data_IF_756587503988
#
_entry.id   IF_756587503988
#
_cell.length_a   1.000
_cell.length_b   1.000
_cell.length_c   1.000
_cell.angle_alpha   90.00
_cell.angle_beta   90.00
_cell.angle_gamma   90.00
#
_symmetry.space_group_name_H-M   'P 1'
#
loop_
_entity.id
_entity.type
_entity.pdbx_description
1 polymer ?
#
# COMPACT_ATOMS: atom_id res chain seq x y z
N UNK A 1 -19.89 0.78 -25.32
CA UNK A 1 -19.36 1.94 -26.83
C UNK A 1 -20.43 3.24 -27.17
N UNK A 2 -19.50 3.92 -27.84
CA UNK A 2 -20.10 5.21 -28.28
C UNK A 2 -20.71 4.05 -29.37
N UNK A 3 -22.05 4.35 -30.06
CA UNK A 3 -22.65 4.21 -31.53
C UNK A 3 -21.97 5.11 -31.91
N UNK A 4 -21.54 4.78 -33.33
CA UNK A 4 -20.49 5.60 -34.24
C UNK A 4 -21.68 5.20 -35.73
N UNK A 5 -21.90 6.37 -36.21
CA UNK A 5 -22.79 6.28 -37.88
C UNK A 5 -21.24 6.41 -38.74
N UNK A 6 -21.61 5.67 -39.56
CA UNK A 6 -20.92 5.48 -40.68
C UNK A 6 -20.02 7.17 -40.85
N UNK A 7 -19.08 7.24 -40.96
CA UNK A 7 -17.87 8.54 -41.38
C UNK A 7 -18.05 9.32 -39.70
N UNK A 8 -18.49 8.87 -38.58
CA UNK A 8 -18.15 9.29 -37.39
C UNK A 8 -17.13 9.00 -36.65
N UNK A 9 -16.23 10.30 -36.29
CA UNK A 9 -14.81 9.48 -35.53
C UNK A 9 -15.57 8.92 -34.08
N UNK A 10 -15.28 8.09 -33.49
CA UNK A 10 -15.23 7.76 -32.38
C UNK A 10 -14.09 7.38 -31.05
N UNK A 11 -14.17 7.32 -30.59
CA UNK A 11 -12.67 7.05 -29.20
C UNK A 11 -12.93 5.38 -29.20
N UNK A 12 -11.49 4.72 -29.66
CA UNK A 12 -11.28 3.52 -29.45
C UNK A 12 -10.80 3.11 -27.92
N UNK A 13 -11.41 3.03 -27.29
CA UNK A 13 -10.37 2.39 -26.08
C UNK A 13 -9.31 1.16 -25.78
N UNK A 14 -8.30 1.17 -26.23
CA UNK A 14 -7.50 0.20 -26.63
C UNK A 14 -6.42 -0.42 -25.32
N UNK A 15 -6.84 0.75 -24.28
CA UNK A 15 -6.14 0.25 -22.96
C UNK A 15 -7.05 0.75 -22.06
N UNK A 16 -7.26 -0.29 -20.99
CA UNK A 16 -8.23 0.28 -19.75
C UNK A 16 -8.14 -1.12 -18.36
N UNK A 17 -8.10 -0.20 -17.25
CA UNK A 17 -8.36 -1.20 -16.01
C UNK A 17 -9.02 -0.54 -15.10
N UNK A 18 -10.23 -1.86 -14.70
CA UNK A 18 -11.49 -1.49 -14.21
C UNK A 18 -11.43 -1.94 -13.21
N UNK A 19 -12.73 -1.98 -12.28
CA UNK A 19 -13.59 -2.97 -11.48
C UNK A 19 -14.85 -3.20 -11.40
N UNK A 20 -15.31 -4.41 -11.27
CA UNK A 20 -16.61 -3.93 -10.78
C UNK A 20 -17.62 -3.26 -10.45
N UNK A 21 -16.90 -2.33 -9.61
CA UNK A 21 -17.45 -0.81 -9.08
C UNK A 21 -17.98 0.17 -9.84
N UNK A 22 -16.90 -0.34 -11.44
CA UNK A 22 -17.58 1.13 -12.35
C UNK A 22 -18.43 0.66 -13.45
N UNK A 23 -19.59 1.33 -13.81
CA UNK A 23 -20.78 1.19 -14.53
C UNK A 23 -20.19 1.01 -15.82
N UNK A 24 -18.78 1.05 -16.43
CA UNK A 24 -18.00 0.81 -17.86
C UNK A 24 -18.13 -0.78 -18.16
N UNK A 25 -17.27 -1.52 -16.92
CA UNK A 25 -16.91 -2.66 -16.05
C UNK A 25 -18.08 -3.31 -16.74
N UNK A 26 -19.03 -3.31 -16.56
CA UNK A 26 -20.12 -4.41 -16.97
C UNK A 26 -20.54 -4.11 -18.65
N UNK A 27 -20.50 -2.75 -19.23
CA UNK A 27 -20.59 -2.96 -20.57
C UNK A 27 -19.86 -3.58 -21.58
N UNK A 28 -18.36 -3.68 -20.99
CA UNK A 28 -17.39 -4.48 -21.82
C UNK A 28 -17.15 -5.62 -21.01
N UNK A 29 -17.58 -6.47 -20.17
CA UNK A 29 -17.97 -7.76 -19.20
C UNK A 29 -18.86 -8.19 -20.55
N UNK A 30 -19.74 -7.64 -20.49
CA UNK A 30 -21.22 -8.54 -21.77
C UNK A 30 -20.75 -8.61 -23.27
N UNK A 31 -20.11 -7.60 -23.73
CA UNK A 31 -19.35 -7.74 -24.86
C UNK A 31 -18.42 -8.89 -25.15
N UNK A 32 -17.64 -8.82 -23.82
CA UNK A 32 -16.81 -9.60 -23.69
C UNK A 32 -16.94 -11.28 -24.19
N UNK A 33 -18.11 -11.20 -23.42
CA UNK A 33 -18.98 -12.84 -23.08
C UNK A 33 -19.15 -13.41 -24.42
N UNK A 34 -20.04 -12.08 -25.50
CA UNK A 34 -20.51 -12.37 -26.73
C UNK A 34 -19.39 -12.83 -27.40
N UNK A 35 -18.17 -12.19 -27.43
CA UNK A 35 -17.16 -12.38 -28.65
C UNK A 35 -16.60 -13.85 -28.27
N UNK A 36 -16.25 -13.94 -27.03
CA UNK A 36 -15.31 -15.29 -26.44
C UNK A 36 -16.42 -16.40 -26.72
N UNK A 37 -17.72 -16.26 -26.67
CA UNK A 37 -18.96 -17.25 -27.07
C UNK A 37 -18.70 -17.84 -28.46
N UNK A 38 -19.21 -16.65 -29.58
CA UNK A 38 -19.41 -17.01 -30.71
C UNK A 38 -18.01 -17.46 -31.31
N UNK A 39 -16.64 -16.95 -30.86
CA UNK A 39 -15.83 -17.49 -31.44
C UNK A 39 -15.30 -18.98 -30.88
N UNK A 40 -15.50 -19.66 -30.16
CA UNK A 40 -15.79 -20.66 -29.31
C UNK A 40 -16.95 -21.68 -29.70
N UNK A 41 -18.02 -21.14 -29.82
CA UNK A 41 -18.89 -22.27 -30.65
C UNK A 41 -18.32 -22.35 -31.91
N UNK A 42 -17.68 -21.64 -33.04
CA UNK A 42 -17.09 -21.78 -33.88
C UNK A 42 -16.30 -23.20 -33.59
N UNK A 43 -15.24 -23.51 -32.59
CA UNK A 43 -14.14 -24.87 -32.47
C UNK A 43 -15.13 -25.74 -31.76
N UNK A 44 -16.61 -25.88 -31.69
CA UNK A 44 -17.51 -26.62 -30.14
C UNK A 44 -16.45 -26.55 -28.74
N UNK A 45 -16.20 -25.49 -28.55
CA UNK A 45 -15.56 -25.38 -27.55
C UNK A 45 -16.68 -24.83 -26.53
N UNK A 46 -16.92 -25.04 -25.44
CA UNK A 46 -18.17 -24.67 -24.31
C UNK A 46 -16.87 -24.02 -23.03
N UNK A 47 -17.43 -22.80 -22.92
CA UNK A 47 -16.45 -22.03 -21.63
C UNK A 47 -17.57 -21.37 -20.96
N UNK A 48 -17.73 -21.33 -19.94
CA UNK A 48 -18.47 -20.63 -18.64
C UNK A 48 -17.74 -19.58 -18.03
N UNK A 49 -18.10 -18.61 -18.50
CA UNK A 49 -17.15 -17.10 -18.47
C UNK A 49 -17.38 -16.56 -17.02
N UNK A 50 -19.21 -17.09 -16.76
CA UNK A 50 -20.32 -16.74 -15.43
C UNK A 50 -18.94 -17.35 -13.84
N UNK A 51 -18.46 -18.53 -14.15
CA UNK A 51 -18.31 -19.29 -13.30
C UNK A 51 -16.47 -19.16 -13.28
N UNK A 52 -15.50 -18.57 -13.88
CA UNK A 52 -14.55 -18.81 -14.02
C UNK A 52 -13.91 -17.74 -12.99
N UNK A 53 -12.77 -17.86 -12.32
CA UNK A 53 -12.27 -17.00 -11.34
C UNK A 53 -11.20 -16.45 -11.98
N UNK A 54 -10.66 -16.73 -13.66
CA UNK A 54 -9.70 -15.73 -14.27
C UNK A 54 -9.53 -16.38 -15.34
N UNK A 55 -9.81 -15.37 -16.00
CA UNK A 55 -9.82 -15.64 -17.68
C UNK A 55 -8.79 -14.32 -17.98
N UNK A 56 -7.40 -14.85 -18.73
CA UNK A 56 -6.84 -14.48 -19.75
C UNK A 56 -6.50 -14.72 -21.14
N UNK A 57 -6.71 -13.72 -21.67
CA UNK A 57 -6.83 -13.92 -23.09
C UNK A 57 -5.34 -13.01 -23.96
N UNK A 58 -5.05 -13.60 -24.86
CA UNK A 58 -3.83 -13.17 -26.02
C UNK A 58 -4.86 -12.73 -27.22
N UNK A 59 -4.34 -12.08 -27.65
CA UNK A 59 -4.15 -11.71 -28.88
C UNK A 59 -3.57 -11.34 -29.88
N UNK A 60 -3.21 -12.58 -31.26
CA UNK A 60 -1.92 -12.61 -31.66
C UNK A 60 -1.63 -11.10 -32.71
N UNK A 61 -0.82 -11.60 -33.20
CA UNK A 61 -0.46 -9.93 -34.17
C UNK A 61 -1.48 -10.43 -35.48
N UNK A 62 -2.07 -12.12 -36.16
CA UNK A 62 -2.92 -12.16 -36.98
C UNK A 62 -4.02 -12.39 -36.59
N UNK A 63 -4.86 -11.59 -35.59
CA UNK A 63 -5.53 -11.66 -34.57
C UNK A 63 -6.41 -12.90 -34.98
N UNK A 64 -5.51 -14.12 -34.47
CA UNK A 64 -5.65 -15.09 -33.70
C UNK A 64 -5.65 -14.88 -32.02
N UNK A 65 -6.44 -15.55 -31.34
CA UNK A 65 -6.26 -15.49 -29.76
C UNK A 65 -6.38 -16.68 -29.20
N UNK A 66 -5.58 -16.86 -27.78
CA UNK A 66 -5.13 -17.62 -26.85
C UNK A 66 -6.02 -17.26 -25.86
N UNK A 67 -6.58 -18.63 -24.65
CA UNK A 67 -7.53 -18.08 -24.18
C UNK A 67 -7.23 -19.24 -23.06
N UNK A 68 -6.98 -18.59 -21.35
CA UNK A 68 -6.76 -18.85 -20.79
C UNK A 68 -7.85 -19.15 -19.07
N UNK A 69 -8.86 -20.30 -19.08
CA UNK A 69 -9.80 -20.25 -18.18
C UNK A 69 -9.45 -20.91 -16.93
N UNK A 70 -9.34 -20.14 -15.79
CA UNK A 70 -8.89 -21.03 -14.60
C UNK A 70 -7.80 -21.82 -14.86
N UNK A 71 -6.73 -22.17 -15.75
CA UNK A 71 -5.76 -22.78 -16.20
C UNK A 71 -4.30 -21.67 -16.20
N UNK A 72 -4.25 -20.28 -16.14
CA UNK A 72 -3.15 -19.76 -16.06
C UNK A 72 -2.51 -19.82 -14.61
N UNK A 73 -1.15 -19.80 -14.47
CA UNK A 73 -0.45 -19.35 -13.70
C UNK A 73 -0.37 -18.73 -13.10
N UNK A 74 -1.15 -18.42 -12.15
CA UNK A 74 -1.33 -16.66 -11.18
C UNK A 74 0.25 -16.32 -10.44
N UNK A 75 1.07 -15.41 -10.31
CA UNK A 75 1.76 -14.94 -9.70
C UNK A 75 1.71 -13.17 -8.71
N UNK A 76 1.16 -13.47 -7.67
CA UNK A 76 1.51 -11.78 -7.33
C UNK A 76 2.96 -11.47 -6.81
N UNK A 77 3.58 -10.38 -7.38
CA UNK A 77 4.88 -9.56 -6.67
C UNK A 77 3.97 -8.97 -5.44
N UNK A 78 4.79 -8.94 -4.02
CA UNK A 78 4.03 -8.36 -3.35
C UNK A 78 5.67 -7.74 -2.27
N UNK A 79 5.50 -6.69 -1.98
CA UNK A 79 6.38 -6.25 -0.95
C UNK A 79 6.39 -7.12 0.01
N UNK A 80 7.25 -7.48 1.41
CA UNK A 80 7.08 -7.88 2.29
C UNK A 80 7.53 -7.49 3.61
N UNK A 81 7.04 -7.98 4.86
CA UNK A 81 6.71 -7.16 6.05
C UNK A 81 8.33 -7.62 7.01
N UNK A 82 9.05 -9.04 6.28
CA UNK A 82 10.32 -9.53 6.86
C UNK A 82 11.09 -10.59 6.02
N UNK A 83 12.28 -10.99 5.93
CA UNK A 83 12.82 -12.09 5.01
C UNK A 83 11.99 -13.33 5.40
N UNK A 84 11.92 -13.55 4.03
CA UNK A 84 11.03 -15.29 3.80
C UNK A 84 12.03 -16.02 3.02
N UNK A 85 12.04 -17.07 3.41
CA UNK A 85 12.83 -18.43 2.76
C UNK A 85 12.24 -18.51 1.70
N UNK A 86 12.66 -18.63 0.07
CA UNK A 86 12.27 -19.24 -0.92
C UNK A 86 11.28 -21.03 -0.24
N UNK A 87 10.14 -21.06 -1.02
CA UNK A 87 9.35 -21.90 -1.27
C UNK A 87 8.67 -22.05 0.39
N UNK A 88 9.04 -20.85 1.30
CA UNK A 88 7.71 -20.60 2.14
C UNK A 88 6.68 -20.36 1.90
N UNK A 89 5.53 -20.92 3.06
CA UNK A 89 4.25 -19.75 2.93
C UNK A 89 4.54 -18.30 3.67
N UNK A 90 3.80 -17.98 2.38
CA UNK A 90 3.55 -15.99 2.38
C UNK A 90 2.19 -16.10 3.20
N UNK A 91 1.78 -15.64 4.23
CA UNK A 91 0.78 -14.61 4.86
C UNK A 91 0.13 -13.33 4.15
N UNK A 92 -1.00 -13.39 4.88
CA UNK A 92 -1.43 -11.98 4.50
C UNK A 92 -1.11 -11.15 5.10
N UNK A 93 -0.73 -11.17 6.72
CA UNK A 93 0.58 -10.55 7.77
C UNK A 93 1.89 -10.40 7.54
N UNK A 94 2.04 -11.18 6.32
CA UNK A 94 3.34 -11.02 5.64
C UNK A 94 3.50 -9.84 4.67
N UNK A 95 2.45 -9.26 4.03
CA UNK A 95 2.27 -8.40 2.79
C UNK A 95 2.24 -6.91 3.43
N UNK A 96 2.94 -6.24 2.54
CA UNK A 96 3.24 -4.41 2.32
C UNK A 96 2.29 -3.71 1.96
N UNK A 97 2.58 -4.44 0.99
CA UNK A 97 1.88 -4.35 -0.75
C UNK A 97 2.27 -5.40 -1.52
N UNK A 98 1.06 -4.77 -2.70
CA UNK A 98 1.13 -5.95 -3.73
C UNK A 98 1.14 -4.88 -4.99
N UNK A 99 2.74 -5.03 -6.05
CA UNK A 99 2.70 -4.55 -6.75
C UNK A 99 2.55 -5.30 -8.40
N UNK A 100 2.82 -5.99 -8.49
CA UNK A 100 2.44 -7.22 -10.03
C UNK A 100 1.25 -7.85 -9.62
N UNK A 101 0.80 -8.30 -10.67
CA UNK A 101 0.21 -9.74 -11.06
C UNK A 101 0.88 -10.06 -12.10
N UNK A 102 1.20 -11.44 -12.53
CA UNK A 102 1.81 -11.84 -13.31
C UNK A 102 1.40 -13.37 -13.69
N UNK A 103 1.91 -13.89 -15.23
CA UNK A 103 1.80 -15.32 -15.53
C UNK A 103 2.86 -15.70 -15.73
N UNK A 104 3.69 -16.28 -15.21
CA UNK A 104 4.90 -16.64 -15.51
C UNK A 104 5.26 -18.05 -16.97
N UNK A 105 3.47 -18.83 -16.58
CA UNK A 105 3.87 -20.34 -18.12
C UNK A 105 2.92 -19.41 -19.04
N UNK A 106 2.50 -18.16 -19.23
CA UNK A 106 2.10 -18.06 -20.70
C UNK A 106 3.15 -17.24 -21.23
N UNK A 107 3.27 -17.46 -22.37
CA UNK A 107 3.86 -16.87 -23.40
C UNK A 107 3.22 -15.72 -24.31
N UNK A 108 3.66 -14.30 -23.54
CA UNK A 108 3.42 -12.88 -23.98
C UNK A 108 4.24 -12.62 -24.76
N UNK A 109 4.24 -12.08 -25.92
CA UNK A 109 5.25 -11.63 -26.86
C UNK A 109 4.74 -9.98 -26.69
N UNK A 110 5.80 -9.34 -27.44
CA UNK A 110 5.94 -7.92 -27.10
C UNK A 110 4.83 -7.39 -28.37
N UNK A 111 4.32 -7.80 -29.33
CA UNK A 111 3.04 -7.64 -30.32
C UNK A 111 2.10 -7.82 -30.12
N UNK A 112 1.97 -8.74 -29.03
CA UNK A 112 0.49 -9.06 -28.60
C UNK A 112 -0.34 -8.41 -28.04
N UNK A 113 -1.29 -8.03 -27.79
CA UNK A 113 -2.81 -7.96 -27.12
C UNK A 113 -2.87 -8.85 -26.33
N UNK A 114 -3.29 -7.98 -24.89
CA UNK A 114 -4.02 -9.08 -23.82
C UNK A 114 -5.20 -8.53 -23.20
N UNK A 115 -5.58 -9.38 -22.75
CA UNK A 115 -6.94 -9.18 -21.61
C UNK A 115 -6.99 -10.15 -20.67
N UNK A 116 -6.90 -9.55 -19.23
CA UNK A 116 -7.23 -10.04 -18.36
C UNK A 116 -8.39 -9.80 -17.41
N UNK A 117 -9.19 -11.10 -17.38
CA UNK A 117 -10.61 -10.62 -16.33
C UNK A 117 -10.60 -11.41 -15.46
N UNK A 118 -10.61 -10.93 -14.06
CA UNK A 118 -10.21 -12.27 -12.68
C UNK A 118 -11.50 -11.10 -11.29
N UNK A 119 -11.61 -12.33 -10.61
CA UNK A 119 -12.62 -12.83 -9.73
C UNK A 119 -11.30 -12.94 -8.48
N UNK A 120 -11.86 -11.55 -7.23
CA UNK A 120 -11.28 -11.52 -6.17
C UNK A 120 -12.37 -11.33 -5.00
N UNK A 121 -12.66 -12.46 -3.82
CA UNK A 121 -14.11 -12.67 -3.26
C UNK A 121 -15.24 -12.25 -4.30
N UNK A 122 -15.58 -11.17 -4.12
CA UNK A 122 -17.15 -10.93 -4.30
C UNK A 122 -17.46 -9.96 -5.47
N UNK A 123 -15.92 -9.66 -6.00
CA UNK A 123 -15.81 -8.60 -7.05
C UNK A 123 -14.85 -8.77 -7.88
N UNK A 124 -15.31 -7.98 -9.53
CA UNK A 124 -14.30 -8.63 -10.26
C UNK A 124 -13.16 -6.80 -10.84
N UNK A 125 -11.85 -7.75 -10.98
CA UNK A 125 -10.84 -6.93 -11.77
C UNK A 125 -10.76 -6.76 -13.32
N UNK A 126 -10.71 -6.35 -14.28
CA UNK A 126 -10.76 -6.18 -15.67
C UNK A 126 -9.32 -5.35 -16.17
N UNK A 127 -8.34 -5.69 -16.73
CA UNK A 127 -7.47 -4.58 -17.75
C UNK A 127 -7.39 -5.48 -19.02
N UNK A 128 -7.21 -4.61 -20.05
CA UNK A 128 -6.63 -4.88 -20.76
C UNK A 128 -5.91 -3.88 -21.69
N UNK A 129 -4.67 -4.16 -22.79
CA UNK A 129 -3.71 -3.48 -23.50
C UNK A 129 -4.24 -3.99 -24.93
N UNK A 130 -4.77 -3.62 -25.62
CA UNK A 130 -4.59 -4.42 -26.94
C UNK A 130 -3.70 -3.82 -28.36
N UNK A 131 -2.71 -3.21 -27.70
CA UNK A 131 -1.53 -2.51 -28.26
C UNK A 131 -1.76 -1.68 -29.65
N UNK A 132 -2.07 -1.23 -29.74
CA UNK A 132 -2.66 0.31 -30.54
C UNK A 132 -1.86 1.05 -30.90
N UNK A 133 -0.75 0.63 -31.49
CA UNK A 133 0.33 1.47 -32.43
C UNK A 133 1.43 1.55 -31.97
N UNK A 134 1.84 -0.23 -31.09
CA UNK A 134 3.75 -0.36 -30.37
C UNK A 134 3.57 -1.26 -29.96
N UNK A 135 4.75 -1.79 -29.29
CA UNK A 135 4.90 -2.47 -28.62
C UNK A 135 3.81 -2.78 -27.00
N UNK A 136 3.33 -4.00 -26.15
CA UNK A 136 3.05 -4.41 -25.30
C UNK A 136 3.92 -3.46 -24.36
N UNK A 137 3.22 -2.70 -23.34
CA UNK A 137 3.72 -2.38 -21.90
C UNK A 137 3.64 -3.34 -20.84
N UNK A 138 4.24 -4.55 -21.05
CA UNK A 138 4.05 -5.67 -19.59
C UNK A 138 4.26 -5.39 -18.73
N UNK A 139 5.25 -4.43 -18.39
CA UNK A 139 5.58 -4.35 -17.00
C UNK A 139 4.16 -3.61 -16.47
N UNK A 140 3.66 -2.63 -17.40
CA UNK A 140 2.67 -1.43 -17.21
C UNK A 140 1.32 -2.48 -16.25
N UNK A 141 0.87 -3.27 -17.85
CA UNK A 141 -0.09 -4.01 -17.69
C UNK A 141 0.01 -5.38 -16.32
N UNK A 142 1.13 -5.46 -15.64
CA UNK A 142 0.84 -6.02 -14.61
C UNK A 142 1.27 -5.68 -13.77
N UNK A 143 1.62 -4.56 -13.59
CA UNK A 143 1.35 -3.46 -12.54
C UNK A 143 -0.14 -3.04 -12.25
N UNK A 144 -0.89 -2.93 -13.16
CA UNK A 144 -2.37 -2.32 -13.25
C UNK A 144 -3.20 -3.50 -12.97
N UNK A 145 -3.13 -4.55 -13.32
CA UNK A 145 -3.27 -5.74 -12.45
C UNK A 145 -3.35 -5.65 -11.22
N UNK A 146 -2.11 -5.83 -10.47
CA UNK A 146 -1.47 -5.95 -9.30
C UNK A 146 -2.15 -4.65 -8.54
N UNK A 147 -1.91 -3.76 -9.11
CA UNK A 147 -3.32 -2.46 -8.24
C UNK A 147 -4.50 -2.83 -8.71
N UNK A 148 -5.78 -2.82 -9.77
CA UNK A 148 -6.78 -3.83 -9.56
C UNK A 148 -6.90 -4.79 -8.27
N UNK A 149 -5.98 -5.82 -7.85
CA UNK A 149 -6.44 -7.13 -7.28
C UNK A 149 -6.01 -6.03 -5.37
N UNK A 150 -5.16 -4.98 -5.58
CA UNK A 150 -5.04 -4.52 -4.15
C UNK A 150 -6.26 -3.80 -3.98
N UNK A 151 -6.55 -2.94 -4.91
CA UNK A 151 -8.36 -2.13 -4.87
C UNK A 151 -9.28 -3.39 -4.49
N UNK A 152 -8.97 -4.43 -4.90
CA UNK A 152 -10.78 -5.27 -4.60
C UNK A 152 -9.80 -6.00 -3.20
N UNK A 153 -9.01 -6.84 -3.13
CA UNK A 153 -8.40 -6.94 -1.62
C UNK A 153 -8.65 -6.07 -0.72
N UNK A 154 -8.01 -5.44 -0.82
CA UNK A 154 -8.03 -4.42 0.59
C UNK A 154 -9.19 -3.01 0.47
N UNK A 155 -10.23 -3.03 -0.39
CA UNK A 155 -10.94 -2.41 -0.30
C UNK A 155 -11.44 -1.66 0.90
N UNK A 156 -11.68 -1.66 2.06
CA UNK A 156 -11.63 -1.70 3.02
C UNK A 156 -10.79 -0.53 3.80
N UNK A 157 -9.84 -0.44 3.06
CA UNK A 157 -8.42 -0.15 3.87
C UNK A 157 -8.86 1.39 3.30
N UNK A 158 -8.90 1.36 1.48
CA UNK A 158 -9.00 2.63 0.91
C UNK A 158 -10.56 3.23 1.41
N UNK A 159 -11.37 2.05 1.35
CA UNK A 159 -12.48 3.34 2.15
C UNK A 159 -12.51 3.89 3.33
N UNK A 160 -11.14 3.35 4.65
CA UNK A 160 -11.06 4.22 5.27
C UNK A 160 -10.35 5.45 5.19
N UNK A 161 -9.46 5.30 4.33
CA UNK A 161 -8.79 6.54 3.45
C UNK A 161 -9.21 6.99 2.78
N UNK A 162 -10.63 7.04 2.26
CA UNK A 162 -11.20 7.92 1.25
C UNK A 162 -12.27 8.54 2.28
N UNK A 163 -12.63 8.30 3.39
CA UNK A 163 -13.34 8.95 4.50
C UNK A 163 -12.89 9.75 5.68
N UNK A 164 -13.04 11.21 4.92
CA UNK A 164 -12.49 12.13 5.88
C UNK A 164 -12.14 12.12 7.50
N UNK A 165 -13.57 12.06 7.69
CA UNK A 165 -13.79 12.09 8.82
C UNK A 165 -13.38 10.81 9.47
N UNK A 166 -13.16 9.48 9.05
CA UNK A 166 -12.61 8.27 9.95
C UNK A 166 -10.91 8.88 10.11
N UNK A 167 -10.37 9.14 8.88
CA UNK A 167 -9.00 9.49 8.69
C UNK A 167 -8.59 10.34 9.99
N UNK A 168 -9.24 11.58 9.99
CA UNK A 168 -9.16 12.94 11.09
C UNK A 168 -9.46 12.19 12.30
N UNK A 169 -10.11 10.67 12.86
CA UNK A 169 -10.28 10.47 13.52
C UNK A 169 -8.75 9.52 14.32
N UNK A 170 -8.67 8.76 13.25
CA UNK A 170 -7.38 7.95 13.14
C UNK A 170 -6.03 8.94 13.76
N UNK A 171 -5.94 10.18 12.90
CA UNK A 171 -4.62 10.99 13.12
C UNK A 171 -4.88 11.65 14.52
N UNK A 172 -5.99 12.19 15.28
CA UNK A 172 -6.02 12.75 15.95
C UNK A 172 -5.85 11.59 17.61
N UNK A 173 -5.79 10.39 17.03
CA UNK A 173 -5.41 9.48 18.18
C UNK A 173 -4.39 8.88 17.62
N UNK A 174 -3.30 9.49 16.95
CA UNK A 174 -2.14 8.79 16.56
C UNK A 174 -1.74 7.66 15.70
N UNK A 175 -2.90 7.29 15.39
CA UNK A 175 -2.78 6.29 14.51
C UNK A 175 -3.39 6.21 12.32
N UNK A 176 -2.40 5.26 11.77
CA UNK A 176 -2.23 5.38 10.72
C UNK A 176 -2.46 3.99 10.44
N UNK A 177 -2.70 3.89 8.74
CA UNK A 177 -2.74 2.04 7.93
C UNK A 177 -1.02 1.85 7.78
N UNK A 178 -0.23 1.70 9.60
CA UNK A 178 1.19 1.50 9.29
C UNK A 178 1.48 0.44 8.50
N UNK A 179 2.40 -0.02 7.39
CA UNK A 179 2.50 -0.92 6.63
C UNK A 179 2.55 -2.41 7.69
N UNK A 180 3.47 -1.79 9.08
CA UNK A 180 3.41 -3.14 9.62
C UNK A 180 2.16 -4.04 10.46
N UNK A 181 1.19 -3.23 10.68
CA UNK A 181 -0.16 -3.09 11.35
C UNK A 181 -0.98 -3.54 10.13
N UNK A 182 -1.41 -3.01 8.87
CA UNK A 182 -2.33 -2.58 8.10
C UNK A 182 -3.17 -3.78 7.80
N UNK A 183 -2.72 -5.16 8.34
CA UNK A 183 -3.74 -6.35 7.81
C UNK A 183 -4.74 -6.11 8.68
N UNK A 184 -5.45 -7.13 9.93
CA UNK A 184 -6.08 -7.54 10.97
C UNK A 184 -6.18 -6.40 11.85
N UNK A 185 -4.92 -6.13 12.40
CA UNK A 185 -4.74 -5.19 13.37
C UNK A 185 -5.19 -4.00 13.09
N UNK A 186 -5.07 -3.31 12.08
CA UNK A 186 -5.42 -2.02 11.71
C UNK A 186 -7.12 -1.40 11.16
N UNK A 187 -7.76 -2.85 10.42
CA UNK A 187 -9.02 -3.59 10.09
C UNK A 187 -9.73 -3.15 12.13
N UNK A 188 -9.09 -4.02 12.59
CA UNK A 188 -10.25 -4.07 14.12
C UNK A 188 -10.01 -2.83 14.31
N UNK A 189 -8.58 -2.02 14.50
CA UNK A 189 -8.46 -0.88 15.36
C UNK A 189 -9.56 0.43 14.27
N UNK A 190 -9.67 0.18 13.28
CA UNK A 190 -10.07 1.25 12.57
C UNK A 190 -11.58 1.36 12.53
N UNK A 191 -11.82 0.06 12.69
CA UNK A 191 -13.54 -0.15 13.07
C UNK A 191 -13.62 0.38 14.28
N UNK A 192 -12.94 -0.03 14.84
CA UNK A 192 -13.47 0.72 16.49
C UNK A 192 -13.72 2.03 16.87
N UNK A 193 -12.27 2.88 16.13
CA UNK A 193 -12.59 4.03 15.68
C UNK A 193 -14.00 4.61 15.17
N UNK A 194 -14.02 4.21 13.75
CA UNK A 194 -15.14 4.97 12.97
C UNK A 194 -16.13 4.71 13.95
N UNK A 195 -16.61 3.81 14.56
CA UNK A 195 -17.60 3.43 15.45
C UNK A 195 -17.85 4.36 16.60
N UNK A 196 -16.82 5.07 17.16
CA UNK A 196 -16.66 5.74 18.46
C UNK A 196 -16.35 4.78 19.88
N UNK A 197 -15.98 3.64 19.68
CA UNK A 197 -15.68 2.60 20.62
C UNK A 197 -14.79 3.48 21.44
N UNK A 198 -14.61 2.37 22.17
CA UNK A 198 -13.19 2.80 23.15
C UNK A 198 -12.34 1.76 22.71
N UNK A 199 -10.79 2.10 22.39
CA UNK A 199 -9.59 1.85 21.85
C UNK A 199 -8.81 0.72 23.02
N UNK A 200 -9.44 1.18 24.02
CA UNK A 200 -7.86 0.88 25.10
C UNK A 200 -7.66 -0.54 24.76
N UNK A 201 -8.23 -1.55 24.77
CA UNK A 201 -8.34 -2.63 24.84
C UNK A 201 -7.14 -3.09 23.60
N UNK A 202 -7.56 -3.21 22.90
CA UNK A 202 -7.52 -3.19 21.08
C UNK A 202 -5.80 -2.16 21.27
N UNK A 203 -5.84 -1.20 21.41
CA UNK A 203 -4.71 -0.93 22.10
C UNK A 203 -3.17 -1.13 22.76
N UNK A 204 -3.84 -1.85 24.00
CA UNK A 204 -3.38 -2.91 24.39
C UNK A 204 -2.70 -3.76 24.24
N UNK A 205 -3.67 -5.02 23.49
CA UNK A 205 -3.56 -6.03 22.13
C UNK A 205 -2.37 -5.91 21.62
N UNK A 206 -2.40 -4.58 20.95
CA UNK A 206 -1.46 -4.51 19.88
C UNK A 206 -0.28 -4.19 20.37
N UNK A 207 -0.25 -3.63 21.13
CA UNK A 207 1.16 -3.41 22.24
C UNK A 207 1.73 -4.68 22.67
N UNK A 208 1.08 -5.61 23.30
CA UNK A 208 1.55 -7.24 23.53
C UNK A 208 1.76 -7.54 22.07
N UNK A 209 1.65 -7.66 21.34
CA UNK A 209 1.66 -8.15 20.06
C UNK A 209 2.98 -7.74 19.34
N UNK A 210 3.35 -6.89 20.25
CA UNK A 210 4.89 -6.11 19.68
C UNK A 210 5.95 -7.44 20.28
N UNK A 211 6.26 -8.47 20.19
CA UNK A 211 7.08 -9.32 20.76
C UNK A 211 8.70 -9.13 20.57
N UNK A 212 9.53 -10.17 21.23
CA UNK A 212 10.66 -9.67 20.90
C UNK A 212 11.15 -10.02 19.24
N UNK A 213 10.45 -11.02 18.79
CA UNK A 213 10.71 -11.45 17.46
C UNK A 213 10.01 -10.71 16.34
N UNK A 214 9.29 -9.69 16.57
CA UNK A 214 8.26 -8.85 15.32
C UNK A 214 9.51 -7.44 15.74
N UNK A 215 9.51 -7.30 17.09
CA UNK A 215 10.49 -6.16 17.22
C UNK A 215 11.67 -6.39 16.67
N UNK A 216 12.69 -7.75 16.32
CA UNK A 216 13.85 -8.08 15.97
C UNK A 216 13.73 -7.79 14.64
N UNK A 217 12.26 -8.09 14.00
CA UNK A 217 12.52 -7.54 12.42
C UNK A 217 12.38 -6.18 11.95
N UNK A 218 11.75 -5.62 12.92
CA UNK A 218 11.91 -4.29 12.49
C UNK A 218 12.87 -3.43 12.32
N UNK A 219 13.83 -3.99 13.71
CA UNK A 219 15.59 -3.68 13.65
C UNK A 219 16.22 -4.42 12.27
N UNK A 220 15.98 -5.61 12.00
CA UNK A 220 16.44 -6.19 10.80
C UNK A 220 16.37 -5.38 9.39
N UNK A 221 14.80 -5.10 9.18
CA UNK A 221 14.58 -3.96 7.84
C UNK A 221 15.23 -2.93 8.24
N UNK A 222 15.14 -1.70 9.47
CA UNK A 222 15.97 -0.29 9.83
C UNK A 222 17.54 -0.63 9.12
N UNK A 223 18.52 -1.73 9.79
CA UNK A 223 19.54 -2.05 9.08
C UNK A 223 19.85 -3.02 7.86
N UNK A 224 18.80 -2.96 7.37
CA UNK A 224 19.38 -2.91 5.95
C UNK A 224 19.56 -1.76 4.93
N UNK A 225 19.29 -0.57 5.94
CA UNK A 225 19.29 0.50 5.43
C UNK A 225 20.00 1.65 5.92
N UNK A 226 21.07 2.30 4.96
CA UNK A 226 22.93 2.95 5.35
C UNK A 226 22.27 4.22 6.38
N UNK A 227 21.12 5.06 6.34
CA UNK A 227 20.93 6.09 6.80
C UNK A 227 20.24 5.84 8.77
N UNK A 228 19.65 4.47 8.23
CA UNK A 228 18.95 3.91 9.96
C UNK A 228 20.47 3.37 10.51
N UNK A 229 21.38 2.52 10.05
CA UNK A 229 22.47 1.99 10.48
C UNK A 229 23.55 3.15 11.25
N UNK A 230 23.58 3.86 10.60
CA UNK A 230 23.90 5.73 11.54
C UNK A 230 23.30 6.12 12.53
N UNK A 231 22.53 4.96 12.95
CA UNK A 231 21.44 5.36 14.13
C UNK A 231 21.13 4.01 14.80
N UNK A 232 22.13 2.78 14.10
CA UNK A 232 21.69 1.79 15.06
C UNK A 232 21.35 1.81 16.82
N UNK A 233 22.57 2.06 17.32
CA UNK A 233 23.15 2.33 18.69
C UNK A 233 21.69 2.70 19.79
N UNK A 234 21.11 3.99 18.95
CA UNK A 234 20.12 4.61 19.36
C UNK A 234 18.70 3.75 19.29
N UNK A 235 18.52 3.51 18.06
CA UNK A 235 17.28 2.61 17.54
C UNK A 235 16.96 1.23 18.31
N UNK A 236 18.33 0.43 18.68
CA UNK A 236 18.57 -0.63 19.97
C UNK A 236 18.21 0.03 20.80
N UNK A 237 18.50 1.07 21.51
CA UNK A 237 18.34 1.31 23.04
C UNK A 237 16.73 1.60 22.94
N UNK A 238 16.30 2.60 21.99
CA UNK A 238 14.72 2.74 21.76
C UNK A 238 13.77 1.56 22.07
N UNK A 239 14.24 0.08 20.86
CA UNK A 239 13.62 -0.73 21.17
C UNK A 239 13.78 -1.59 22.60
N UNK A 240 14.92 -1.91 22.90
CA UNK A 240 15.17 -2.45 24.05
C UNK A 240 14.10 -1.50 25.87
N UNK A 241 13.97 0.04 25.47
CA UNK A 241 13.37 0.56 26.29
C UNK A 241 11.94 -0.16 26.23
N UNK A 242 11.61 0.08 24.94
CA UNK A 242 10.29 -0.45 24.68
C UNK A 242 9.72 -1.87 25.26
N UNK A 243 10.74 -2.96 24.95
CA UNK A 243 10.65 -4.05 25.70
C UNK A 243 10.86 -4.01 27.45
N UNK A 244 11.00 -3.10 27.28
CA UNK A 244 11.03 -2.85 29.66
C UNK A 244 10.12 -1.96 29.80
N UNK A 245 9.25 -1.99 28.94
CA UNK A 245 7.92 -1.09 29.49
C UNK A 245 8.27 0.37 29.49
N UNK A 246 9.23 1.18 28.98
CA UNK A 246 9.81 2.69 28.98
C UNK A 246 9.65 3.45 27.92
N UNK A 247 7.80 3.70 28.48
CA UNK A 247 7.72 4.87 27.21
C UNK A 247 8.12 6.08 26.41
N UNK A 248 8.90 6.40 28.02
CA UNK A 248 9.55 8.02 27.91
C UNK A 248 10.62 8.07 27.25
N UNK A 249 11.65 6.92 27.77
CA UNK A 249 13.07 6.25 26.75
C UNK A 249 13.24 6.20 25.15
N UNK A 250 11.53 5.38 24.63
CA UNK A 250 11.42 5.33 23.42
C UNK A 250 11.02 6.50 22.43
N UNK A 251 10.03 7.41 22.83
CA UNK A 251 9.82 8.43 22.77
C UNK A 251 10.74 9.54 22.74
N UNK A 252 11.21 9.87 23.52
CA UNK A 252 12.72 10.98 23.57
C UNK A 252 13.56 10.54 22.19
N UNK A 253 13.77 8.95 22.27
CA UNK A 253 15.07 8.45 21.23
C UNK A 253 14.44 9.26 20.10
N UNK A 254 13.17 8.20 19.51
CA UNK A 254 12.55 7.83 18.28
C UNK A 254 12.25 9.10 17.42
N UNK A 255 11.12 10.08 18.48
CA UNK A 255 10.89 10.96 17.78
C UNK A 255 11.92 12.44 16.90
N UNK A 256 13.43 12.22 17.83
CA UNK A 256 14.31 12.99 17.69
C UNK A 256 15.24 12.56 16.28
N UNK A 257 14.94 10.85 16.19
CA UNK A 257 15.50 10.33 15.04
C UNK A 257 14.72 10.45 13.61
N UNK A 258 13.42 10.09 13.79
CA UNK A 258 12.87 10.26 12.92
C UNK A 258 13.33 11.54 11.66
N UNK A 259 13.18 12.74 12.34
CA UNK A 259 13.79 13.77 11.66
C UNK A 259 15.32 14.04 10.82
N UNK A 260 16.39 13.19 11.92
CA UNK A 260 17.51 12.98 12.05
C UNK A 260 17.54 11.93 10.29
N UNK A 261 17.30 10.68 10.58
CA UNK A 261 16.94 9.47 9.40
C UNK A 261 16.55 10.38 8.05
N UNK A 262 15.56 10.42 7.80
CA UNK A 262 14.69 11.79 7.15
C UNK A 262 15.63 12.56 6.35
N UNK A 263 16.87 13.54 7.32
CA UNK A 263 17.70 14.32 6.90
C UNK A 263 18.80 13.49 5.74
N UNK A 264 19.05 12.37 6.55
CA UNK A 264 19.77 11.61 5.86
C UNK A 264 19.78 11.26 4.64
N UNK A 265 18.40 10.31 4.57
CA UNK A 265 18.08 10.17 3.63
C UNK A 265 17.89 11.11 1.87
N UNK A 266 17.42 12.23 2.72
CA UNK A 266 17.29 13.50 1.77
C UNK A 266 19.01 13.91 1.14
N UNK A 267 19.54 13.93 1.95
CA UNK A 267 20.98 13.93 1.70
C UNK A 267 21.33 13.30 0.59
N UNK A 268 21.75 11.90 1.04
CA UNK A 268 22.35 10.84 -0.06
C UNK A 268 21.76 10.71 -1.31
N UNK A 269 20.55 11.40 -0.87
CA UNK A 269 19.59 11.73 -3.08
C UNK A 269 20.11 12.89 -3.58
N UNK A 270 20.23 14.08 -2.44
CA UNK A 270 20.56 15.19 -2.92
C UNK A 270 22.07 15.76 -2.80
N UNK A 271 23.11 14.66 -2.93
CA UNK A 271 24.03 15.71 -2.99
C UNK A 271 24.68 16.50 -1.68
N UNK A 272 24.39 16.23 -0.37
CA UNK A 272 24.57 16.49 0.91
C UNK A 272 23.58 17.41 0.93
N UNK A 273 22.67 18.00 0.33
CA UNK A 273 21.86 18.97 0.86
C UNK A 273 21.13 19.06 1.72
N UNK A 274 20.86 20.29 2.30
CA UNK A 274 19.90 20.06 3.95
C UNK A 274 19.21 20.91 3.41
N UNK A 275 17.92 21.11 4.20
CA UNK A 275 16.43 21.49 3.91
C UNK A 275 15.89 21.61 5.14
N UNK A 276 14.99 22.06 5.35
CA UNK A 276 13.54 22.40 6.52
C UNK A 276 13.03 21.20 6.65
N UNK A 277 12.08 21.09 7.50
CA UNK A 277 11.18 20.19 7.95
C UNK A 277 10.24 20.03 7.31
N UNK A 278 9.71 20.57 6.69
CA UNK A 278 8.05 20.58 5.56
C UNK A 278 9.00 20.55 4.13
N UNK A 279 9.93 20.41 4.02
CA UNK A 279 10.18 19.63 2.11
C UNK A 279 11.25 18.83 2.52
N UNK A 280 11.51 18.12 4.26
CA UNK A 280 11.46 16.18 4.52
C UNK A 280 10.54 15.69 4.37
N UNK A 281 9.15 16.58 4.78
CA UNK A 281 7.95 15.57 5.20
C UNK A 281 7.26 15.97 3.59
N UNK A 282 7.63 16.71 2.51
CA UNK A 282 7.33 16.46 1.21
C UNK A 282 8.54 15.43 0.65
N UNK A 283 9.56 15.12 0.93
CA UNK A 283 10.65 13.85 0.27
C UNK A 283 10.09 12.63 0.63
N UNK A 284 9.28 12.70 1.70
CA UNK A 284 9.00 11.55 2.77
C UNK A 284 7.49 10.94 1.79
N UNK A 285 6.91 12.03 1.36
CA UNK A 285 5.61 11.37 0.37
C UNK A 285 6.16 11.12 -0.98
N UNK A 286 7.08 11.61 -1.38
CA UNK A 286 7.54 11.29 -3.05
C UNK A 286 8.45 10.07 -2.63
N UNK A 287 9.41 10.10 -1.97
CA UNK A 287 10.05 8.52 -2.02
C UNK A 287 9.04 7.50 -1.40
N UNK A 288 8.03 7.77 -0.84
CA UNK A 288 7.17 6.44 -0.59
C UNK A 288 6.09 6.31 -2.12
N UNK A 289 5.99 7.20 -2.77
CA UNK A 289 5.55 6.90 -3.94
C UNK A 289 6.33 6.18 -5.09
N UNK A 290 7.54 6.74 -5.11
CA UNK A 290 8.43 6.47 -6.04
C UNK A 290 8.86 4.84 -5.69
N UNK A 291 9.07 4.76 -4.63
CA UNK A 291 9.26 3.08 -4.32
C UNK A 291 8.06 2.34 -4.25
N UNK A 292 7.25 2.98 -4.41
CA UNK A 292 6.09 1.88 -4.60
C UNK A 292 5.68 1.81 -6.30
N UNK A 293 6.18 2.46 -6.83
CA UNK A 293 5.91 2.77 -8.55
C UNK A 293 4.78 3.05 -8.93
N UNK A 294 3.53 3.02 -8.20
CA UNK A 294 2.29 4.03 -8.22
C UNK A 294 1.98 4.85 -7.33
N UNK A 295 0.54 5.99 -7.22
CA UNK A 295 0.56 6.88 -6.28
C UNK A 295 -0.68 5.85 -5.07
N UNK A 296 -0.93 4.89 -5.91
CA UNK A 296 -2.19 4.22 -5.42
C UNK A 296 -1.64 3.03 -4.77
N UNK A 297 -0.87 3.28 -3.50
CA UNK A 297 -0.57 1.81 -2.86
C UNK A 297 -1.06 1.57 -1.62
N UNK A 298 -0.36 0.16 -0.95
CA UNK A 298 -1.14 0.03 1.00
C UNK A 298 -0.23 0.91 1.18
N UNK A 299 1.05 1.87 0.98
CA UNK A 299 1.74 2.30 1.55
C UNK A 299 1.45 3.82 2.01
N UNK A 300 0.15 4.66 1.08
CA UNK A 300 -0.64 5.55 1.12
C UNK A 300 0.73 6.60 1.49
N UNK A 301 1.97 6.35 0.88
CA UNK A 301 2.62 7.60 1.15
C UNK A 301 2.22 9.31 1.40
N UNK A 302 1.54 10.00 0.35
CA UNK A 302 0.80 11.48 0.57
C UNK A 302 -0.50 11.46 1.60
N UNK A 303 -1.05 10.58 2.42
CA UNK A 303 -1.73 10.17 3.21
C UNK A 303 -0.82 10.38 4.38
N UNK A 304 0.60 9.55 4.35
CA UNK A 304 1.48 9.50 5.81
C UNK A 304 2.24 10.80 5.65
N UNK A 305 2.53 11.31 4.53
CA UNK A 305 2.94 12.90 4.97
C UNK A 305 2.15 13.76 5.69
N UNK A 306 0.96 13.69 5.71
CA UNK A 306 -0.21 14.51 5.91
C UNK A 306 -0.07 14.08 7.57
N UNK A 307 -0.38 12.35 7.68
CA UNK A 307 -0.42 12.22 9.39
C UNK A 307 1.07 12.80 9.59
N UNK A 308 2.32 12.70 9.17
CA UNK A 308 3.29 13.35 9.80
C UNK A 308 3.20 14.69 9.99
N UNK A 309 2.54 15.58 9.26
CA UNK A 309 2.31 16.83 9.42
C UNK A 309 1.33 17.37 10.73
N UNK A 310 0.27 16.95 10.79
CA UNK A 310 -0.63 16.81 11.31
C UNK A 310 -0.73 16.11 12.89
N UNK A 311 0.04 15.67 12.66
CA UNK A 311 0.48 14.24 14.46
C UNK A 311 2.12 14.03 14.92
N UNK A 312 3.09 14.00 14.15
CA UNK A 312 4.03 13.73 14.54
C UNK A 312 5.22 15.38 14.85
N UNK A 313 4.74 15.81 13.79
CA UNK A 313 4.96 17.63 13.75
C UNK A 313 4.65 18.63 13.86
N UNK A 314 3.15 18.16 14.82
CA UNK A 314 1.93 19.10 14.83
C UNK A 314 2.83 20.27 15.57
N UNK A 315 2.41 21.40 15.73
CA UNK A 315 2.63 22.47 15.93
C UNK A 315 1.87 22.89 17.34
N UNK A 316 2.22 22.84 18.34
CA UNK A 316 1.32 23.41 19.25
C UNK A 316 1.66 25.09 19.90
N UNK A 317 0.58 25.24 20.71
CA UNK A 317 0.77 26.43 21.63
C UNK A 317 1.56 26.73 22.66
N UNK A 318 2.67 27.23 22.71
CA UNK A 318 2.89 27.32 24.19
C UNK A 318 2.76 28.18 25.43
N UNK A 319 1.39 28.62 25.12
CA UNK A 319 0.84 29.80 26.11
C UNK A 319 -0.53 29.31 26.11
N UNK A 320 -1.14 27.86 25.19
CA UNK A 320 -1.99 27.59 25.80
C UNK A 320 -2.10 25.78 26.25
N UNK A 321 -3.06 25.49 25.64
CA UNK A 321 -2.85 23.76 26.40
C UNK A 321 -1.35 23.32 26.10
N UNK A 322 -0.75 22.69 27.16
CA UNK A 322 0.02 21.58 26.68
C UNK A 322 0.16 20.43 25.70
N UNK A 323 1.06 20.18 24.87
CA UNK A 323 0.81 19.40 24.06
C UNK A 323 1.25 18.05 24.03
N UNK A 324 0.88 17.08 23.17
CA UNK A 324 0.80 15.53 23.66
C UNK A 324 2.57 14.83 23.23
N UNK A 325 2.75 13.87 23.95
CA UNK A 325 3.69 13.04 23.67
C UNK A 325 3.76 12.24 22.15
N UNK A 326 2.70 12.27 20.87
CA UNK A 326 3.09 12.30 19.85
C UNK A 326 3.73 13.09 19.30
N UNK A 327 3.88 14.47 19.55
CA UNK A 327 4.21 15.42 18.74
C UNK A 327 5.72 15.26 19.10
N UNK A 328 6.92 15.68 17.93
CA UNK A 328 8.14 16.17 18.23
C UNK A 328 8.12 17.19 18.50
N UNK A 329 7.85 18.24 17.89
CA UNK A 329 7.72 19.92 19.09
C UNK A 329 7.58 19.83 20.31
N UNK A 330 5.99 18.97 21.10
CA UNK A 330 6.05 19.42 22.28
C UNK A 330 6.90 18.56 22.97
N UNK A 331 7.59 17.39 22.75
CA UNK A 331 8.16 16.67 23.39
C UNK A 331 9.58 17.41 23.49
N UNK A 332 10.12 17.95 21.94
CA UNK A 332 11.40 18.48 22.44
C UNK A 332 11.57 20.03 22.42
N UNK A 333 10.45 20.56 23.07
CA UNK A 333 9.90 22.29 23.94
C UNK A 333 10.14 21.77 25.26
N UNK A 334 9.68 20.32 25.55
CA UNK A 334 9.06 19.63 26.88
C UNK A 334 7.72 20.62 27.70
N UNK A 335 7.18 20.41 26.66
CA UNK A 335 5.81 20.92 26.53
C UNK A 335 4.36 19.87 26.54
N UNK A 336 5.08 18.54 26.30
CA UNK A 336 4.12 17.56 26.46
C UNK A 336 4.09 17.05 27.58
N UNK A 337 3.00 16.52 27.91
CA UNK A 337 2.40 16.29 29.07
C UNK A 337 2.82 14.92 29.96
N UNK A 338 2.99 14.22 30.97
CA UNK A 338 3.40 13.33 31.81
C UNK A 338 2.76 12.19 31.75
N UNK A 339 1.28 12.08 31.50
CA UNK A 339 0.25 11.64 31.23
C UNK A 339 0.07 10.75 29.68
N UNK A 340 0.29 11.56 29.22
CA UNK A 340 0.96 10.99 27.51
C UNK A 340 1.79 10.09 27.09
N UNK A 341 2.70 10.28 28.15
CA UNK A 341 4.42 9.07 27.71
C UNK A 341 3.54 7.75 27.90
N UNK A 342 2.91 7.49 27.19
CA UNK A 342 2.22 5.38 27.27
C UNK A 342 2.88 4.83 26.06
N UNK A 343 2.34 3.71 26.21
CA UNK A 343 3.46 1.97 25.43
C UNK A 343 2.39 2.57 24.04
N UNK A 344 1.23 2.82 24.22
CA UNK A 344 0.66 2.72 23.10
C UNK A 344 1.47 4.12 22.29
N UNK A 345 1.75 5.19 22.42
CA UNK A 345 2.40 6.30 22.29
C UNK A 345 3.89 6.18 21.42
N UNK A 346 4.44 5.39 22.75
CA UNK A 346 5.66 4.85 22.04
C UNK A 346 5.92 3.53 20.77
N UNK A 347 4.86 2.67 20.59
CA UNK A 347 4.46 2.17 19.53
C UNK A 347 4.32 2.79 18.37
N UNK A 348 3.04 3.60 18.33
CA UNK A 348 3.01 4.54 16.93
C UNK A 348 4.37 5.40 16.72
N UNK A 349 5.39 5.55 17.30
CA UNK A 349 6.54 6.33 17.42
C UNK A 349 7.30 5.54 16.08
N UNK A 350 7.84 3.98 17.40
CA UNK A 350 8.01 3.09 16.53
C UNK A 350 7.66 2.75 15.03
N UNK A 351 6.31 2.41 14.94
CA UNK A 351 5.36 2.12 13.63
C UNK A 351 5.55 3.83 12.26
N UNK A 352 5.95 4.74 13.16
CA UNK A 352 5.98 5.62 12.49
C UNK A 352 7.53 5.89 11.55
N UNK A 353 8.94 5.47 12.47
CA UNK A 353 9.81 4.87 11.86
C UNK A 353 9.79 4.40 11.06
N UNK A 354 8.86 2.85 11.15
CA UNK A 354 8.96 1.95 10.33
C UNK A 354 8.66 1.93 9.38
N UNK A 355 7.60 3.20 9.07
CA UNK A 355 6.82 2.92 7.79
C UNK A 355 8.31 3.92 6.67
N UNK A 356 8.58 4.88 7.45
CA UNK A 356 9.89 5.37 6.53
C UNK A 356 10.79 4.26 6.16
N UNK A 357 11.01 3.28 6.90
CA UNK A 357 11.89 2.23 6.28
C UNK A 357 11.81 1.39 5.17
N UNK A 358 10.12 1.67 4.91
CA UNK A 358 9.48 0.78 3.24
C UNK A 358 9.72 2.07 2.35
N UNK A 359 10.11 3.68 2.81
CA UNK A 359 9.90 4.36 1.40
C UNK A 359 11.34 4.92 1.62
N UNK A 360 12.32 4.50 2.18
CA UNK A 360 13.71 5.36 1.91
C UNK A 360 14.54 4.28 1.55
#
# INVERSE_FOLDING_TARGET
MNSASKGEMTHVSVRASLTSDTPLFHKLVESLEGVITHATDKQSITINLRQASTILMIVKPDNSFEIWVDAAAVVLKCRIKRSIAAKSAVFEQDIADITHMQFPHVEIGERDGVLCLFREAWAFGLAFDFNDGGALDRERFERDLGSLYRALRYRHLYEVMDDPATMAALRSKGWFPFAEIITSEFRQLASHIKSGFNTSEIEADLVEAFDDERLNRLLERWNAKPHFVAKQALLEEAIQAFKQRRPIAVIKILLTEIEGILRDAYRALNAGQNVKVKALLEFAGEAGAKSAGAPDTLLFAHAFREYMQEHTFASFDPMGQPGEAGSRHAVGHGAATQESYTMTRALQVILTLDQLAFYT
#
